data_IF_083574716880
#
_entry.id   IF_083574716880
#
_cell.length_a   1.000
_cell.length_b   1.000
_cell.length_c   1.000
_cell.angle_alpha   90.00
_cell.angle_beta   90.00
_cell.angle_gamma   90.00
#
_symmetry.space_group_name_H-M   'P 1'
#
loop_
_entity.id
_entity.type
_entity.pdbx_description
1 polymer ?
#
# COMPACT_ATOMS: atom_id res chain seq x y z
N UNK A 1 -5.11 -0.20 41.62
CA UNK A 1 -6.47 0.45 40.62
C UNK A 1 -5.14 1.37 39.66
N UNK A 2 -5.04 1.04 38.38
CA UNK A 2 -3.81 1.67 37.62
C UNK A 2 -3.88 2.61 37.53
N UNK A 3 -2.99 3.33 37.76
CA UNK A 3 -2.33 4.52 38.27
C UNK A 3 -2.62 5.47 36.69
N UNK A 4 -2.16 4.64 35.92
CA UNK A 4 -1.98 5.84 34.58
C UNK A 4 -3.14 5.21 33.78
N UNK A 5 -3.38 5.80 32.56
CA UNK A 5 -4.43 6.20 31.73
C UNK A 5 -3.94 6.11 30.45
N UNK A 6 -4.08 5.02 29.76
CA UNK A 6 -3.62 5.27 28.09
C UNK A 6 -5.00 5.56 26.94
N UNK A 7 -5.04 6.30 26.21
CA UNK A 7 -5.96 6.64 25.06
C UNK A 7 -5.56 6.32 23.73
N UNK A 8 -6.26 5.42 23.62
CA UNK A 8 -5.54 4.59 22.09
C UNK A 8 -7.36 4.85 20.96
N UNK A 9 -7.26 5.27 19.89
CA UNK A 9 -8.10 5.47 18.62
C UNK A 9 -8.99 3.84 18.84
N UNK A 10 -8.27 2.53 18.62
CA UNK A 10 -9.25 1.29 18.85
C UNK A 10 -9.56 0.34 19.92
N UNK A 11 -10.57 -0.45 19.91
CA UNK A 11 -10.62 -1.50 21.28
C UNK A 11 -9.68 -2.93 21.14
N UNK A 12 -9.55 -3.07 19.82
CA UNK A 12 -8.50 -3.86 19.71
C UNK A 12 -7.03 -3.51 20.18
N UNK A 13 -6.36 -2.24 19.80
CA UNK A 13 -5.19 -1.66 20.20
C UNK A 13 -5.43 -1.72 21.82
N UNK A 14 -6.26 -1.51 22.35
CA UNK A 14 -6.03 -0.87 23.83
C UNK A 14 -5.94 -2.23 24.32
N UNK A 15 -6.51 -3.68 23.97
CA UNK A 15 -6.54 -4.96 23.94
C UNK A 15 -4.75 -5.27 24.51
N UNK A 16 -4.76 -5.22 22.92
CA UNK A 16 -3.00 -5.62 23.04
C UNK A 16 -1.76 -4.28 23.21
N UNK A 17 -1.83 -3.11 23.76
CA UNK A 17 -1.08 -2.25 24.16
C UNK A 17 -1.13 -2.60 25.65
N UNK A 18 -2.42 -2.78 26.38
CA UNK A 18 -2.30 -2.97 27.61
C UNK A 18 -1.85 -4.72 28.24
N UNK A 19 -2.11 -5.50 27.48
CA UNK A 19 -0.81 -6.63 27.48
C UNK A 19 0.41 -6.38 28.03
N UNK A 20 0.88 -5.27 27.23
CA UNK A 20 2.30 -5.05 26.95
C UNK A 20 3.09 -4.49 28.02
N UNK A 21 1.70 -3.49 28.61
CA UNK A 21 2.00 -1.82 29.52
C UNK A 21 1.81 -2.84 31.15
N UNK A 22 0.76 -4.01 31.28
CA UNK A 22 1.01 -4.77 32.42
C UNK A 22 -0.28 -4.21 33.88
N UNK A 23 -0.69 -3.92 34.66
CA UNK A 23 -1.41 -3.74 35.40
C UNK A 23 -1.32 -1.85 36.32
N UNK A 24 -0.21 -1.87 36.37
CA UNK A 24 0.18 0.27 36.29
C UNK A 24 -0.97 0.62 35.47
N UNK A 25 -1.20 0.46 34.13
CA UNK A 25 -1.95 1.09 33.27
C UNK A 25 -2.83 0.58 32.62
N UNK A 26 -4.07 1.41 32.64
CA UNK A 26 -5.84 1.07 31.96
C UNK A 26 -5.60 1.57 30.66
N UNK A 27 -5.65 0.66 29.23
CA UNK A 27 -5.84 1.48 27.92
C UNK A 27 -7.46 1.68 27.86
N UNK A 28 -7.60 2.71 27.27
CA UNK A 28 -9.44 3.01 27.01
C UNK A 28 -9.20 3.37 25.46
N UNK A 29 -10.53 3.50 24.75
CA UNK A 29 -10.36 3.53 23.41
C UNK A 29 -11.39 4.76 23.45
N UNK A 30 -10.88 5.70 22.57
CA UNK A 30 -12.00 6.94 21.84
C UNK A 30 -12.83 6.27 20.81
N UNK A 31 -12.65 4.84 20.16
CA UNK A 31 -12.82 4.71 19.25
C UNK A 31 -13.40 5.01 17.50
N UNK A 32 -11.87 6.00 17.29
CA UNK A 32 -11.51 6.77 16.27
C UNK A 32 -12.07 8.25 16.92
N UNK A 33 -12.28 9.15 15.82
CA UNK A 33 -12.69 10.34 15.75
C UNK A 33 -13.92 10.85 16.94
N UNK A 34 -13.97 11.69 17.88
CA UNK A 34 -14.92 12.09 18.95
C UNK A 34 -15.55 13.07 18.71
N UNK A 35 -14.96 13.99 17.83
CA UNK A 35 -15.68 15.85 17.39
C UNK A 35 -15.37 15.51 15.65
N UNK A 36 -16.73 16.50 15.15
CA UNK A 36 -16.22 16.76 14.02
C UNK A 36 -16.96 17.74 13.72
N UNK A 37 -16.90 18.36 12.49
CA UNK A 37 -17.87 19.73 12.15
C UNK A 37 -19.25 19.26 12.06
N UNK A 38 -19.97 20.23 12.35
CA UNK A 38 -21.63 19.90 12.34
C UNK A 38 -21.96 19.24 10.80
N UNK A 39 -23.16 18.58 10.72
CA UNK A 39 -23.84 18.07 9.52
C UNK A 39 -24.09 18.81 8.74
N UNK A 40 -25.01 19.91 8.90
CA UNK A 40 -26.14 20.97 8.33
C UNK A 40 -25.51 22.03 7.90
N UNK A 41 -24.42 22.59 8.68
CA UNK A 41 -23.77 23.82 8.27
C UNK A 41 -22.42 23.73 7.73
N UNK A 42 -21.99 24.38 7.31
CA UNK A 42 -20.40 24.40 6.83
C UNK A 42 -19.78 24.53 7.59
N UNK A 43 -19.63 24.90 8.78
CA UNK A 43 -19.44 24.79 10.59
C UNK A 43 -17.65 25.44 10.29
N UNK A 44 -17.32 26.40 9.25
CA UNK A 44 -16.24 27.00 9.08
C UNK A 44 -16.50 28.12 8.59
N UNK A 45 -15.99 29.66 9.51
CA UNK A 45 -16.37 30.96 9.61
C UNK A 45 -14.85 31.29 8.48
N UNK A 46 -15.31 31.54 7.57
CA UNK A 46 -14.27 31.83 5.98
C UNK A 46 -14.12 33.36 6.29
N UNK A 47 -14.84 33.63 7.36
CA UNK A 47 -14.43 35.76 7.50
C UNK A 47 -13.72 35.77 8.58
N UNK A 48 -13.64 35.08 9.64
CA UNK A 48 -12.55 34.87 10.52
C UNK A 48 -10.95 33.81 10.86
N UNK A 49 -10.69 33.91 9.40
CA UNK A 49 -9.59 32.82 9.48
C UNK A 49 -9.81 31.56 9.33
N UNK A 50 -11.02 31.38 8.33
CA UNK A 50 -11.35 29.44 8.40
C UNK A 50 -11.48 29.30 9.70
N UNK A 51 -11.71 29.96 10.61
CA UNK A 51 -12.03 28.98 12.18
C UNK A 51 -12.83 28.00 12.16
N UNK A 52 -12.88 26.54 12.22
CA UNK A 52 -13.83 25.44 12.06
C UNK A 52 -14.72 25.43 13.85
N UNK A 53 -15.66 25.17 13.17
CA UNK A 53 -16.72 24.90 14.81
C UNK A 53 -16.37 23.57 14.60
N UNK A 54 -15.95 22.78 15.81
CA UNK A 54 -15.96 21.37 16.23
C UNK A 54 -17.02 20.78 17.45
N UNK A 55 -18.05 20.25 16.97
CA UNK A 55 -18.69 18.84 18.43
C UNK A 55 -18.46 18.07 18.71
N UNK A 56 -18.73 16.84 19.61
CA UNK A 56 -18.85 16.02 19.90
C UNK A 56 -20.02 15.14 19.26
N UNK A 57 -19.38 14.01 18.41
CA UNK A 57 -20.72 13.86 17.50
C UNK A 57 -21.61 12.69 18.31
N UNK A 58 -22.71 12.93 18.09
CA UNK A 58 -23.82 12.51 19.17
C UNK A 58 -23.93 11.00 19.65
N UNK A 59 -22.89 10.12 18.57
CA UNK A 59 -22.89 8.49 18.60
C UNK A 59 -21.37 8.50 19.52
N UNK A 60 -20.80 9.54 20.21
CA UNK A 60 -19.49 9.53 21.01
C UNK A 60 -19.91 10.29 22.36
N UNK A 61 -20.47 10.66 22.70
CA UNK A 61 -21.18 11.33 23.42
C UNK A 61 -21.14 10.35 25.00
N UNK A 62 -21.20 9.38 24.98
CA UNK A 62 -21.11 8.24 26.04
C UNK A 62 -19.91 8.30 26.19
N UNK A 63 -19.20 7.81 25.20
CA UNK A 63 -17.37 7.54 25.03
C UNK A 63 -16.76 8.60 25.92
N UNK A 64 -17.14 9.91 25.45
CA UNK A 64 -16.08 11.19 26.35
C UNK A 64 -17.10 11.13 27.66
N UNK A 65 -18.18 10.87 27.90
CA UNK A 65 -18.42 10.65 29.36
C UNK A 65 -17.78 10.05 29.81
N UNK A 66 -16.93 8.79 29.67
CA UNK A 66 -16.86 7.74 30.42
C UNK A 66 -14.86 7.84 30.31
N UNK A 67 -14.72 8.92 29.15
CA UNK A 67 -13.28 8.96 29.33
C UNK A 67 -12.89 10.24 29.63
N UNK A 68 -13.76 11.14 30.17
CA UNK A 68 -13.39 12.27 31.39
C UNK A 68 -13.52 11.10 32.56
N UNK A 69 -14.33 10.43 33.13
CA UNK A 69 -14.58 9.81 34.64
C UNK A 69 -13.09 9.32 34.66
N UNK A 70 -12.42 8.23 33.93
CA UNK A 70 -10.82 7.65 33.92
C UNK A 70 -10.03 9.05 33.88
N UNK A 71 -10.12 9.80 33.01
CA UNK A 71 -9.09 10.89 33.03
C UNK A 71 -8.98 11.57 34.49
N UNK A 72 -10.37 11.48 35.61
CA UNK A 72 -10.40 12.16 36.72
C UNK A 72 -9.61 10.81 37.77
N UNK A 73 -9.49 10.05 37.67
CA UNK A 73 -9.15 8.77 38.27
C UNK A 73 -8.12 8.18 37.98
N UNK A 74 -6.86 8.86 37.42
CA UNK A 74 -5.88 8.60 36.68
C UNK A 74 -4.73 9.69 36.96
N UNK A 75 -3.65 9.61 37.41
CA UNK A 75 -2.37 10.06 38.17
C UNK A 75 -1.97 10.97 36.68
N UNK A 76 -1.93 9.92 35.50
CA UNK A 76 -1.20 10.48 34.46
C UNK A 76 -2.23 9.57 33.41
N UNK A 77 -2.06 11.05 32.01
CA UNK A 77 -2.54 10.23 31.21
C UNK A 77 -1.78 10.37 29.79
N UNK A 78 -1.81 9.43 28.83
CA UNK A 78 -0.60 9.08 27.61
C UNK A 78 -1.92 8.82 26.80
N UNK A 79 -1.25 9.84 25.46
CA UNK A 79 -2.47 9.95 23.92
C UNK A 79 -1.23 8.73 23.12
N UNK A 80 -2.30 7.85 22.93
CA UNK A 80 -1.56 6.82 22.00
C UNK A 80 -2.17 6.81 20.67
N UNK A 81 -2.46 7.13 20.25
CA UNK A 81 -2.94 7.56 18.66
C UNK A 81 -2.09 7.06 17.59
N UNK A 82 -2.69 6.71 16.46
CA UNK A 82 -1.50 6.19 15.03
C UNK A 82 -0.64 7.50 14.69
N UNK A 83 0.80 7.52 14.13
CA UNK A 83 1.50 8.25 13.90
C UNK A 83 1.48 8.93 12.50
N UNK A 84 -0.08 9.11 12.29
CA UNK A 84 -0.28 10.29 11.03
C UNK A 84 -0.80 11.54 11.80
N UNK A 85 -1.29 12.09 10.46
CA UNK A 85 -1.88 13.41 10.70
C UNK A 85 -3.34 13.64 11.17
N UNK A 86 -3.92 12.17 10.84
CA UNK A 86 -4.98 12.18 11.28
C UNK A 86 -5.21 11.20 12.72
N UNK A 87 -3.93 10.46 13.29
CA UNK A 87 -3.71 10.31 14.68
C UNK A 87 -3.74 11.71 15.90
N UNK A 88 -2.92 12.78 14.69
CA UNK A 88 -2.54 13.63 15.61
C UNK A 88 -3.67 14.86 15.94
N UNK A 89 -4.53 15.04 14.71
CA UNK A 89 -5.73 15.17 14.87
C UNK A 89 -6.89 14.91 15.99
N UNK A 90 -6.84 13.43 15.75
CA UNK A 90 -7.73 12.86 16.96
C UNK A 90 -7.04 13.38 18.46
N UNK A 91 -5.60 12.80 18.79
CA UNK A 91 -4.93 13.05 19.94
C UNK A 91 -5.50 14.78 20.42
N UNK A 92 -5.41 16.05 19.60
CA UNK A 92 -5.79 17.15 20.00
C UNK A 92 -6.84 17.39 19.83
N UNK A 93 -8.21 16.59 19.39
CA UNK A 93 -9.68 16.40 19.49
C UNK A 93 -9.70 15.55 21.10
N UNK A 94 -8.80 14.97 21.44
CA UNK A 94 -8.86 14.63 22.80
C UNK A 94 -8.47 15.35 24.29
N UNK A 95 -7.63 16.28 23.32
CA UNK A 95 -6.87 16.96 24.19
C UNK A 95 -8.21 18.20 24.59
N UNK A 96 -8.62 18.53 23.91
CA UNK A 96 -10.11 19.89 23.44
C UNK A 96 -11.10 19.09 24.69
N UNK A 97 -11.24 17.70 23.89
CA UNK A 97 -12.69 17.33 24.67
C UNK A 97 -12.69 17.14 25.57
N UNK A 98 -11.78 16.63 26.14
CA UNK A 98 -11.47 15.89 27.57
C UNK A 98 -10.65 17.38 29.05
N UNK A 99 -10.52 18.33 28.05
CA UNK A 99 -9.97 19.18 29.14
C UNK A 99 -8.56 19.22 29.73
N UNK A 100 -7.76 17.98 28.67
CA UNK A 100 -6.21 18.07 29.37
C UNK A 100 -5.69 19.30 29.16
N UNK A 101 -4.66 19.22 29.89
CA UNK A 101 -3.27 20.38 29.38
C UNK A 101 -2.98 19.95 27.78
N UNK A 102 -2.00 20.97 27.53
CA UNK A 102 -0.98 20.81 26.20
C UNK A 102 -0.27 20.06 26.05
N UNK A 103 0.53 20.08 27.44
CA UNK A 103 2.18 19.52 27.51
C UNK A 103 1.35 17.68 27.67
N UNK A 104 0.23 17.25 28.09
CA UNK A 104 0.08 15.81 28.14
C UNK A 104 0.40 14.74 26.96
N UNK A 105 1.22 13.92 27.73
CA UNK A 105 2.05 13.16 27.13
C UNK A 105 1.36 12.28 25.45
N UNK A 106 2.23 12.40 24.53
CA UNK A 106 1.94 12.09 23.32
C UNK A 106 2.99 10.91 23.03
N UNK A 107 2.27 9.04 22.82
CA UNK A 107 3.36 8.54 22.44
C UNK A 107 3.12 7.92 21.20
N UNK A 108 4.09 7.65 20.53
CA UNK A 108 3.97 7.11 19.14
C UNK A 108 4.77 5.82 18.69
N UNK A 109 4.31 4.91 18.07
CA UNK A 109 5.06 4.17 17.08
C UNK A 109 4.64 3.45 15.98
N UNK A 110 5.33 2.80 15.47
CA UNK A 110 5.31 1.79 14.34
C UNK A 110 5.17 0.81 13.99
N UNK A 111 4.85 0.33 15.21
CA UNK A 111 4.35 -1.27 15.43
C UNK A 111 4.47 -1.67 16.73
N UNK A 112 3.79 -2.53 17.05
CA UNK A 112 2.23 -2.82 18.55
C UNK A 112 3.40 -4.05 18.74
N UNK A 113 4.74 -3.61 19.71
CA UNK A 113 5.72 -4.51 20.03
C UNK A 113 5.33 -4.07 21.57
N UNK A 114 5.65 -5.32 22.45
CA UNK A 114 6.67 -4.61 23.54
C UNK A 114 7.48 -3.56 23.97
N UNK A 115 8.66 -4.59 23.43
CA UNK A 115 9.80 -3.00 23.23
C UNK A 115 9.65 -1.72 22.64
N UNK A 116 8.76 -1.43 21.48
CA UNK A 116 8.33 -0.44 20.95
C UNK A 116 7.37 0.01 21.80
N UNK A 117 6.00 -0.27 22.28
CA UNK A 117 5.81 0.44 23.55
C UNK A 117 5.94 1.01 24.71
N UNK A 118 7.38 0.15 25.28
CA UNK A 118 8.00 0.19 26.94
C UNK A 118 8.83 1.77 26.22
N UNK A 119 9.57 1.87 25.29
CA UNK A 119 10.21 2.79 24.45
C UNK A 119 9.32 4.04 24.58
N UNK A 120 8.34 3.94 23.44
CA UNK A 120 7.04 5.22 23.63
C UNK A 120 6.82 5.65 25.25
N UNK A 121 6.44 4.80 25.63
CA UNK A 121 5.98 5.37 27.36
C UNK A 121 7.38 5.85 28.00
N UNK A 122 8.72 6.14 28.06
CA UNK A 122 9.88 7.01 28.86
C UNK A 122 10.17 7.86 27.51
N UNK A 123 9.62 8.31 26.52
CA UNK A 123 10.24 9.02 25.55
C UNK A 123 8.83 10.00 24.83
N UNK A 124 7.95 9.93 25.66
CA UNK A 124 6.75 10.65 25.31
C UNK A 124 7.37 12.06 24.86
N UNK A 125 6.47 12.64 23.29
CA UNK A 125 6.28 13.72 22.99
C UNK A 125 5.08 14.55 23.49
N UNK A 126 4.85 15.82 22.96
CA UNK A 126 3.51 16.32 22.98
C UNK A 126 2.93 16.55 21.55
N UNK A 127 1.32 16.71 21.65
CA UNK A 127 1.20 16.67 20.32
C UNK A 127 2.10 17.81 19.16
N UNK A 128 1.79 17.19 17.91
CA UNK A 128 2.47 18.09 17.12
C UNK A 128 1.59 19.15 16.30
N UNK A 129 0.54 20.67 16.59
CA UNK A 129 -0.02 21.25 16.23
C UNK A 129 0.18 21.27 14.47
N UNK A 130 1.83 21.50 14.08
CA UNK A 130 1.75 21.61 12.75
C UNK A 130 1.06 20.51 11.89
N UNK A 131 1.30 19.37 12.63
CA UNK A 131 0.15 17.76 11.62
C UNK A 131 -1.10 18.38 12.00
N UNK A 132 -1.58 19.19 12.99
CA UNK A 132 -3.02 18.99 12.87
C UNK A 132 -3.10 20.03 12.26
N UNK A 133 -2.85 21.15 12.04
CA UNK A 133 -3.22 22.06 10.95
C UNK A 133 -3.08 21.93 9.73
N UNK A 134 -1.88 20.63 9.23
CA UNK A 134 -2.07 19.73 7.97
C UNK A 134 -3.52 19.35 7.96
N UNK A 135 -4.17 18.40 8.88
CA UNK A 135 -5.21 17.68 8.64
C UNK A 135 -6.39 18.33 8.73
N UNK A 136 -6.82 19.78 9.53
CA UNK A 136 -7.52 21.12 9.83
C UNK A 136 -7.48 21.41 8.64
N UNK A 137 -6.54 21.77 7.83
CA UNK A 137 -6.88 22.60 6.10
C UNK A 137 -7.07 21.72 4.98
N UNK A 138 -6.74 20.60 5.49
CA UNK A 138 -7.46 19.69 4.58
C UNK A 138 -8.65 19.00 5.14
N UNK A 139 -8.92 19.13 5.73
CA UNK A 139 -10.61 18.96 6.44
C UNK A 139 -11.18 20.40 5.89
N UNK A 140 -11.22 21.58 5.91
CA UNK A 140 -11.61 22.81 6.29
C UNK A 140 -11.53 22.65 3.87
N UNK A 141 -11.15 22.37 3.48
CA UNK A 141 -10.69 22.78 2.46
C UNK A 141 -12.01 21.54 1.38
N UNK A 142 -11.90 20.51 1.97
CA UNK A 142 -12.76 19.40 1.22
C UNK A 142 -14.07 19.88 1.51
N UNK A 143 -14.30 20.47 3.06
CA UNK A 143 -15.41 20.97 3.30
C UNK A 143 -15.98 21.90 2.25
N UNK A 144 -15.11 23.36 2.08
CA UNK A 144 -15.62 24.42 1.17
C UNK A 144 -15.47 23.56 -0.38
N UNK A 145 -15.07 22.87 -0.57
CA UNK A 145 -15.34 22.41 -2.62
C UNK A 145 -16.70 21.58 -2.10
N UNK A 146 -16.87 20.63 -0.68
CA UNK A 146 -18.13 19.91 -1.08
C UNK A 146 -19.39 20.60 -0.71
N UNK A 147 -19.14 21.55 0.01
CA UNK A 147 -20.20 22.81 -0.14
C UNK A 147 -20.61 23.73 -1.49
N UNK A 148 -19.60 24.64 -1.45
CA UNK A 148 -19.86 25.22 -2.63
C UNK A 148 -19.89 24.84 -4.49
N UNK A 149 -19.51 23.62 -4.41
CA UNK A 149 -19.32 23.05 -5.45
C UNK A 149 -20.70 22.57 -5.94
N UNK A 150 -20.77 21.15 -4.73
CA UNK A 150 -22.33 20.57 -4.52
C UNK A 150 -23.78 20.99 -5.38
N UNK A 151 -23.99 22.23 -4.72
CA UNK A 151 -25.00 22.72 -5.16
C UNK A 151 -24.90 23.53 -6.61
N UNK A 152 -24.16 23.66 -6.95
CA UNK A 152 -23.81 23.89 -8.48
C UNK A 152 -23.86 22.48 -9.59
N UNK A 153 -23.40 20.94 -9.12
CA UNK A 153 -23.79 19.84 -10.05
C UNK A 153 -25.19 19.86 -9.75
N UNK A 154 -26.17 20.12 -8.62
CA UNK A 154 -27.34 19.56 -8.19
C UNK A 154 -28.36 20.52 -9.52
N UNK A 155 -27.53 21.37 -9.99
CA UNK A 155 -28.59 22.68 -10.54
C UNK A 155 -28.26 22.46 -12.07
N UNK A 156 -27.47 21.63 -12.03
CA UNK A 156 -26.81 21.87 -13.88
C UNK A 156 -26.68 20.23 -14.27
N UNK A 157 -26.81 18.96 -13.40
CA UNK A 157 -26.77 17.90 -13.57
C UNK A 157 -27.63 17.13 -13.09
N UNK A 158 -28.84 16.23 -13.45
CA UNK A 158 -29.75 15.52 -12.82
C UNK A 158 -28.90 14.42 -12.12
N UNK A 159 -29.46 13.78 -11.46
CA UNK A 159 -28.86 13.11 -10.25
C UNK A 159 -27.04 12.97 -9.77
N UNK A 160 -27.21 14.30 -9.85
CA UNK A 160 -25.43 14.78 -9.41
C UNK A 160 -25.46 14.62 -7.85
N UNK A 161 -24.60 13.75 -7.12
CA UNK A 161 -24.93 13.53 -5.45
C UNK A 161 -23.86 14.68 -4.66
N UNK A 162 -22.83 14.74 -5.16
CA UNK A 162 -20.99 15.43 -4.59
C UNK A 162 -20.44 15.89 -5.19
N UNK A 163 -19.78 17.03 -5.21
CA UNK A 163 -18.40 17.51 -5.88
C UNK A 163 -17.33 16.90 -4.29
N UNK A 164 -16.03 16.14 -5.09
CA UNK A 164 -14.75 16.03 -3.96
C UNK A 164 -13.74 16.45 -4.67
N UNK A 165 -12.83 17.15 -4.27
CA UNK A 165 -11.59 18.22 -4.48
C UNK A 165 -10.49 16.60 -4.91
N UNK A 166 -10.29 15.47 -4.55
CA UNK A 166 -9.84 14.43 -5.20
C UNK A 166 -10.66 13.49 -6.25
N UNK A 167 -11.88 13.19 -5.45
CA UNK A 167 -12.64 12.40 -6.08
C UNK A 167 -12.79 12.73 -7.45
N UNK A 168 -13.04 13.76 -7.99
CA UNK A 168 -13.45 15.02 -9.41
C UNK A 168 -12.48 14.30 -10.18
N UNK A 169 -11.40 14.94 -9.85
CA UNK A 169 -9.99 14.61 -10.70
C UNK A 169 -9.91 13.10 -11.05
N UNK A 170 -10.16 12.23 -10.04
CA UNK A 170 -9.57 10.32 -10.30
C UNK A 170 -10.87 10.04 -11.32
N UNK A 171 -12.60 10.51 -11.09
CA UNK A 171 -13.26 10.27 -12.01
C UNK A 171 -12.99 10.72 -13.52
N UNK A 172 -12.15 11.63 -13.32
CA UNK A 172 -11.62 12.22 -14.69
C UNK A 172 -10.73 11.43 -15.62
N UNK A 173 -9.57 11.10 -14.58
CA UNK A 173 -8.83 9.94 -15.72
C UNK A 173 -9.43 8.89 -16.16
N UNK A 174 -10.49 8.14 -15.45
CA UNK A 174 -11.36 7.34 -15.68
C UNK A 174 -11.87 7.50 -16.82
N UNK A 175 -12.59 9.13 -16.84
CA UNK A 175 -13.05 9.41 -18.28
C UNK A 175 -12.46 9.62 -19.54
N UNK A 176 -11.10 10.26 -19.20
CA UNK A 176 -10.00 10.15 -20.22
C UNK A 176 -9.82 9.06 -20.74
N UNK A 177 -9.44 8.03 -20.12
CA UNK A 177 -9.33 6.58 -20.54
C UNK A 177 -10.24 6.13 -21.61
N UNK A 178 -11.74 6.63 -20.81
CA UNK A 178 -12.90 5.77 -21.65
C UNK A 178 -12.83 6.37 -22.92
N UNK A 179 -12.64 8.09 -22.96
CA UNK A 179 -12.47 8.44 -24.37
C UNK A 179 -11.43 8.17 -25.59
N UNK A 180 -10.50 8.19 -24.14
CA UNK A 180 -9.58 7.02 -25.15
C UNK A 180 -9.23 5.94 -26.11
N UNK A 181 -10.27 4.95 -25.27
CA UNK A 181 -11.09 3.89 -25.46
C UNK A 181 -11.77 3.93 -26.95
N UNK A 182 -12.63 4.82 -26.93
CA UNK A 182 -14.09 5.17 -27.66
C UNK A 182 -13.24 5.26 -28.81
N UNK A 183 -12.17 6.71 -29.04
CA UNK A 183 -11.49 7.24 -30.00
C UNK A 183 -10.88 6.11 -30.84
N UNK A 184 -10.30 5.06 -30.71
CA UNK A 184 -9.05 4.12 -30.96
C UNK A 184 -9.86 3.74 -31.99
N UNK A 185 -9.24 3.87 -33.11
CA UNK A 185 -9.54 3.02 -34.55
C UNK A 185 -8.82 1.85 -34.40
N UNK A 186 -8.89 0.63 -34.45
CA UNK A 186 -8.50 -0.95 -34.57
C UNK A 186 -7.25 -0.77 -35.53
N UNK A 187 -6.20 -0.97 -35.96
CA UNK A 187 -5.40 -1.43 -36.89
C UNK A 187 -4.66 -2.91 -36.74
N UNK A 188 -5.19 -3.31 -37.88
CA UNK A 188 -4.96 -5.30 -38.46
C UNK A 188 -3.59 -5.17 -38.69
N UNK A 189 -2.59 -5.87 -38.21
CA UNK A 189 -1.65 -6.27 -38.34
C UNK A 189 -1.00 -7.84 -37.67
N UNK A 190 -0.85 -8.27 -38.85
CA UNK A 190 -0.21 -9.61 -39.09
C UNK A 190 0.88 -10.09 -39.16
N UNK A 191 1.09 -11.32 -37.99
CA UNK A 191 2.52 -11.92 -37.76
C UNK A 191 2.60 -13.23 -38.42
N UNK A 192 3.86 -13.39 -38.57
CA UNK A 192 3.98 -14.63 -39.12
C UNK A 192 4.93 -15.49 -38.11
N UNK A 193 4.24 -16.91 -38.01
CA UNK A 193 5.25 -17.83 -36.73
C UNK A 193 5.83 -18.56 -37.70
N UNK A 194 6.78 -19.75 -37.21
CA UNK A 194 7.13 -20.71 -37.99
C UNK A 194 7.55 -21.50 -36.57
N UNK A 195 7.10 -22.87 -36.60
CA UNK A 195 8.13 -24.00 -36.08
C UNK A 195 8.82 -24.46 -36.63
N UNK A 196 10.27 -24.40 -36.17
CA UNK A 196 11.62 -25.16 -36.64
C UNK A 196 11.49 -25.66 -36.41
N UNK A 197 12.42 -27.63 -36.76
CA UNK A 197 12.99 -28.47 -36.00
C UNK A 197 14.77 -28.34 -36.56
N UNK A 198 15.46 -28.55 -34.98
CA UNK A 198 16.81 -27.94 -35.16
C UNK A 198 17.04 -29.26 -35.59
N UNK A 199 18.77 -29.88 -35.66
CA UNK A 199 19.16 -30.88 -36.10
C UNK A 199 19.27 -31.96 -35.17
N UNK A 200 19.02 -31.63 -33.83
CA UNK A 200 18.81 -32.14 -32.62
C UNK A 200 17.26 -32.83 -32.37
N UNK A 201 16.46 -32.76 -33.23
CA UNK A 201 14.75 -33.15 -33.41
C UNK A 201 14.12 -32.08 -32.65
N UNK A 202 14.49 -31.21 -31.86
CA UNK A 202 13.99 -30.03 -30.56
C UNK A 202 13.15 -29.16 -31.82
N UNK A 203 11.94 -28.64 -31.22
CA UNK A 203 10.85 -27.56 -31.10
C UNK A 203 11.54 -26.18 -31.15
N UNK A 204 11.58 -25.32 -32.23
CA UNK A 204 11.47 -24.25 -31.96
C UNK A 204 10.78 -22.69 -32.52
N UNK A 205 9.92 -22.64 -31.49
CA UNK A 205 8.95 -21.48 -32.52
C UNK A 205 10.02 -20.04 -32.60
N UNK A 206 9.59 -19.81 -33.82
CA UNK A 206 9.93 -18.38 -34.08
C UNK A 206 8.98 -17.55 -34.66
N UNK A 207 9.39 -15.78 -34.33
CA UNK A 207 8.52 -15.00 -34.92
C UNK A 207 9.32 -13.91 -35.64
N UNK A 208 8.91 -13.53 -36.93
CA UNK A 208 9.11 -12.66 -37.41
C UNK A 208 9.36 -11.61 -36.59
N UNK A 209 9.99 -10.26 -36.86
CA UNK A 209 10.20 -9.16 -36.09
C UNK A 209 9.38 -7.95 -36.76
N UNK A 210 8.98 -8.37 -38.11
CA UNK A 210 7.89 -7.35 -38.37
C UNK A 210 6.70 -8.09 -38.71
N UNK A 211 5.95 -6.79 -38.37
CA UNK A 211 4.12 -7.16 -39.12
C UNK A 211 3.73 -6.53 -40.25
N UNK A 212 3.08 -7.38 -40.80
CA UNK A 212 2.93 -6.95 -41.78
C UNK A 212 1.04 -6.30 -42.13
N UNK A 213 0.89 -5.40 -42.40
CA UNK A 213 -0.53 -4.78 -42.92
C UNK A 213 -1.67 -5.53 -43.61
N UNK A 214 -1.16 -6.40 -44.29
CA UNK A 214 -2.28 -7.05 -45.15
C UNK A 214 -2.40 -8.56 -45.19
N UNK A 215 -2.93 -8.96 -44.90
CA UNK A 215 -2.61 -10.59 -44.62
C UNK A 215 -2.32 -11.36 -46.09
N UNK A 216 -2.68 -10.75 -47.10
CA UNK A 216 -2.46 -11.35 -48.53
C UNK A 216 -0.81 -11.61 -48.65
N UNK A 217 0.30 -10.46 -48.24
CA UNK A 217 1.16 -10.13 -48.45
C UNK A 217 2.04 -10.97 -47.16
N UNK A 218 1.11 -10.85 -45.82
CA UNK A 218 1.69 -11.95 -44.98
C UNK A 218 1.70 -14.13 -45.19
N UNK A 219 0.81 -13.60 -46.00
CA UNK A 219 0.26 -15.46 -46.44
C UNK A 219 1.13 -15.38 -47.38
N UNK A 220 1.16 -14.74 -48.68
CA UNK A 220 2.41 -14.92 -49.57
C UNK A 220 3.73 -14.65 -49.08
N UNK A 221 4.07 -14.46 -47.92
CA UNK A 221 5.47 -14.23 -47.44
C UNK A 221 5.63 -15.93 -46.61
N UNK A 222 4.65 -16.00 -45.81
CA UNK A 222 4.55 -17.39 -45.01
C UNK A 222 4.50 -18.84 -46.27
N UNK A 223 3.60 -18.90 -47.55
CA UNK A 223 3.94 -19.42 -48.39
C UNK A 223 5.43 -19.75 -48.73
N UNK A 224 5.89 -18.26 -49.03
CA UNK A 224 7.17 -18.17 -50.05
C UNK A 224 8.18 -18.85 -48.69
N UNK A 225 8.42 -18.78 -47.63
CA UNK A 225 9.01 -19.32 -46.63
C UNK A 225 8.78 -21.02 -46.62
N UNK A 226 7.70 -21.28 -47.00
CA UNK A 226 7.63 -23.37 -46.83
C UNK A 226 8.88 -23.75 -47.46
N UNK A 227 9.20 -23.36 -48.77
CA UNK A 227 10.34 -23.77 -49.75
C UNK A 227 11.82 -23.49 -49.08
N UNK A 228 11.61 -22.25 -48.02
CA UNK A 228 13.09 -21.59 -47.82
C UNK A 228 14.29 -22.49 -46.88
N UNK A 229 14.99 -22.88 -46.92
CA UNK A 229 16.09 -23.43 -45.93
C UNK A 229 16.60 -22.23 -45.10
N UNK A 230 16.21 -22.22 -43.45
CA UNK A 230 16.25 -21.44 -42.63
C UNK A 230 17.55 -21.31 -41.83
N UNK A 231 18.37 -20.93 -41.80
CA UNK A 231 19.42 -20.70 -40.48
C UNK A 231 19.31 -19.81 -39.39
N UNK A 232 20.06 -20.01 -38.00
CA UNK A 232 20.18 -18.88 -37.40
C UNK A 232 21.01 -18.36 -37.60
N UNK A 233 21.74 -17.19 -37.69
CA UNK A 233 23.00 -16.02 -38.29
C UNK A 233 23.06 -15.65 -37.14
N UNK A 234 22.90 -15.46 -36.03
CA UNK A 234 23.62 -15.31 -34.95
C UNK A 234 23.02 -15.89 -33.68
N UNK A 235 23.74 -15.96 -31.79
CA UNK A 235 22.84 -16.65 -31.09
C UNK A 235 23.14 -15.31 -30.25
N UNK A 236 22.82 -14.57 -29.33
CA UNK A 236 23.62 -13.47 -28.87
C UNK A 236 23.15 -14.36 -27.22
N UNK A 237 23.60 -14.55 -26.64
CA UNK A 237 23.79 -14.60 -25.08
C UNK A 237 23.99 -13.70 -23.74
N UNK A 238 23.27 -13.12 -23.20
CA UNK A 238 23.62 -12.07 -22.44
C UNK A 238 22.75 -12.21 -21.45
N UNK A 239 24.08 -12.40 -20.04
CA UNK A 239 23.86 -12.28 -18.78
C UNK A 239 22.76 -11.21 -18.24
N UNK A 240 21.86 -11.77 -17.15
CA UNK A 240 20.90 -11.06 -17.10
C UNK A 240 20.35 -10.90 -15.76
N UNK A 241 20.30 -9.89 -14.72
CA UNK A 241 19.50 -10.32 -13.36
C UNK A 241 18.43 -9.90 -13.36
N UNK A 242 17.76 -9.96 -12.10
CA UNK A 242 16.72 -9.75 -12.33
C UNK A 242 16.41 -9.69 -10.83
N UNK A 243 16.48 -8.16 -9.85
CA UNK A 243 16.80 -7.90 -8.78
C UNK A 243 15.40 -8.11 -7.65
N UNK A 244 14.85 -8.34 -6.63
CA UNK A 244 13.95 -8.65 -6.12
C UNK A 244 13.36 -6.96 -5.98
N UNK A 245 11.55 -7.12 -5.76
CA UNK A 245 11.27 -5.63 -5.91
C UNK A 245 11.61 -5.64 -4.15
N UNK A 246 11.31 -3.94 -4.08
CA UNK A 246 11.31 -3.11 -2.71
C UNK A 246 10.26 -3.85 -1.62
N UNK A 247 10.45 -3.98 -0.32
CA UNK A 247 9.25 -4.22 0.65
C UNK A 247 7.89 -3.28 0.15
N UNK A 248 6.75 -3.59 0.82
CA UNK A 248 5.41 -3.56 0.87
C UNK A 248 5.15 -1.88 1.31
N UNK A 249 4.88 -0.49 0.09
CA UNK A 249 4.29 0.58 0.84
C UNK A 249 2.93 0.26 0.56
N UNK A 250 2.22 1.45 1.41
CA UNK A 250 0.68 1.09 0.92
C UNK A 250 0.20 1.23 -0.79
N UNK A 251 0.78 2.00 -1.59
CA UNK A 251 0.30 1.99 -2.98
C UNK A 251 0.38 0.53 -3.38
N UNK A 252 1.70 0.18 -3.21
CA UNK A 252 2.27 -1.58 -3.57
C UNK A 252 1.70 -2.46 -3.19
N UNK A 253 1.22 -2.20 -2.00
CA UNK A 253 0.39 -3.41 -1.12
C UNK A 253 -0.76 -3.49 -1.80
N UNK A 254 -1.58 -2.71 -2.04
CA UNK A 254 -2.78 -2.52 -2.59
C UNK A 254 -2.84 -2.76 -4.29
N UNK A 255 -1.95 -2.71 -5.00
CA UNK A 255 -1.68 -3.22 -6.56
C UNK A 255 -1.28 -4.70 -5.82
N UNK A 256 -0.13 -5.28 -5.49
CA UNK A 256 -0.54 -6.40 -5.60
C UNK A 256 -1.08 -7.47 -5.10
N UNK A 257 -1.91 -6.81 -4.11
CA UNK A 257 -3.39 -7.25 -3.27
C UNK A 257 -4.49 -8.02 -4.21
N UNK A 258 -4.65 -7.07 -5.13
CA UNK A 258 -5.60 -6.77 -6.26
C UNK A 258 -4.77 -7.59 -6.84
N UNK A 259 -3.77 -7.51 -7.71
CA UNK A 259 -3.44 -8.76 -8.70
C UNK A 259 -3.10 -9.81 -8.37
N UNK A 260 -2.69 -10.16 -7.51
CA UNK A 260 -3.10 -11.90 -7.03
C UNK A 260 -3.80 -11.90 -6.20
N UNK A 261 -4.44 -11.76 -5.15
CA UNK A 261 -5.42 -12.09 -4.04
C UNK A 261 -6.48 -11.75 -4.72
N UNK A 262 -6.98 -10.85 -5.71
CA UNK A 262 -8.69 -10.57 -6.17
C UNK A 262 -9.06 -9.12 -5.17
N UNK A 263 -8.16 -8.71 -4.15
CA UNK A 263 -8.82 -7.79 -3.17
C UNK A 263 -9.22 -6.37 -3.56
N UNK A 264 -10.17 -6.28 -2.82
CA UNK A 264 -10.21 -4.82 -3.10
C UNK A 264 -9.52 -3.79 -2.43
N UNK A 265 -8.88 -2.71 -2.62
CA UNK A 265 -8.22 -1.37 -1.91
C UNK A 265 -8.98 -1.50 -0.41
N UNK A 266 -10.10 -1.26 -0.92
CA UNK A 266 -10.71 -0.93 0.67
C UNK A 266 -10.88 -2.27 1.45
N UNK A 267 -11.09 -3.98 1.03
CA UNK A 267 -10.56 -4.86 1.75
C UNK A 267 -9.37 -5.02 2.22
N UNK A 268 -8.04 -5.10 1.17
CA UNK A 268 -6.96 -4.92 1.56
C UNK A 268 -6.51 -3.78 2.97
N UNK A 269 -7.01 -2.31 3.07
CA UNK A 269 -6.49 -2.09 3.77
C UNK A 269 -7.46 -1.87 5.23
N UNK A 270 -8.39 -2.78 4.93
CA UNK A 270 -9.20 -3.45 6.43
C UNK A 270 -8.39 -4.80 6.98
N UNK A 271 -8.30 -5.51 6.05
CA UNK A 271 -6.85 -6.89 6.35
C UNK A 271 -6.16 -6.50 7.13
N UNK A 272 -5.13 -5.71 6.58
CA UNK A 272 -4.34 -4.87 7.20
C UNK A 272 -4.22 -4.23 8.24
N UNK A 273 -5.37 -3.10 8.36
CA UNK A 273 -5.54 -2.24 9.63
C UNK A 273 -5.80 -3.57 10.66
N UNK A 274 -6.50 -5.01 10.53
CA UNK A 274 -6.65 -5.73 11.49
C UNK A 274 -5.24 -6.00 11.86
N UNK A 275 -4.83 -6.89 11.31
CA UNK A 275 -3.29 -7.32 11.28
C UNK A 275 -2.23 -6.06 11.98
N UNK A 276 -2.39 -5.12 12.09
CA UNK A 276 -1.37 -3.82 12.31
C UNK A 276 -1.97 -4.02 13.67
N UNK A 277 -3.43 -3.89 14.50
CA UNK A 277 -3.85 -3.83 15.27
C UNK A 277 -3.85 -4.93 16.37
N UNK A 278 -3.51 -6.01 15.80
CA UNK A 278 -2.64 -7.02 16.82
C UNK A 278 -1.72 -7.51 16.64
N UNK A 279 -0.63 -6.55 16.28
CA UNK A 279 0.66 -6.92 16.01
C UNK A 279 1.52 -7.44 15.07
N UNK A 280 0.70 -7.89 13.98
CA UNK A 280 1.39 -8.60 13.11
C UNK A 280 2.35 -8.19 12.15
N UNK A 281 1.88 -6.91 11.84
CA UNK A 281 2.39 -6.16 10.86
C UNK A 281 2.86 -4.93 11.22
N UNK A 282 3.94 -4.07 10.73
CA UNK A 282 3.81 -2.59 10.99
C UNK A 282 3.15 -1.49 10.52
N UNK A 283 3.05 -0.53 10.87
CA UNK A 283 1.52 0.34 10.18
C UNK A 283 1.85 0.88 8.56
N UNK A 284 1.00 0.18 8.71
CA UNK A 284 0.08 -0.21 6.90
C UNK A 284 -0.29 1.48 5.98
N UNK A 285 0.16 2.41 6.42
CA UNK A 285 -0.34 4.01 5.77
C UNK A 285 1.24 4.51 6.39
N UNK A 286 2.28 4.14 5.10
CA UNK A 286 3.42 4.23 4.86
C UNK A 286 3.83 4.42 3.18
N UNK A 287 4.66 5.57 2.82
CA UNK A 287 5.53 5.73 1.39
C UNK A 287 6.59 5.67 1.61
N UNK A 288 7.19 4.92 2.86
CA UNK A 288 8.84 4.66 3.43
C UNK A 288 9.11 3.23 2.79
N UNK A 289 9.83 2.86 1.98
CA UNK A 289 10.47 1.79 1.46
C UNK A 289 11.87 0.89 2.46
N UNK A 290 11.87 1.90 3.61
CA UNK A 290 13.27 1.53 4.76
C UNK A 290 12.64 0.63 5.43
N UNK A 291 13.10 -0.50 5.83
CA UNK A 291 13.47 -1.50 6.84
C UNK A 291 14.47 -1.04 7.84
N UNK A 292 14.15 -1.38 9.20
CA UNK A 292 15.18 -1.12 10.27
C UNK A 292 15.99 -2.41 10.07
N UNK A 293 17.05 -1.67 10.80
CA UNK A 293 18.72 -2.74 11.21
C UNK A 293 17.99 -4.39 11.87
N UNK A 294 17.13 -4.17 12.31
CA UNK A 294 16.81 -5.11 13.08
C UNK A 294 15.47 -6.12 12.51
N UNK A 295 15.39 -5.47 11.21
CA UNK A 295 13.92 -6.18 10.35
C UNK A 295 15.16 -7.07 9.59
N UNK A 296 16.08 -6.30 8.90
CA UNK A 296 17.42 -6.73 7.92
C UNK A 296 17.71 -8.10 8.33
N UNK A 297 18.71 -8.01 9.76
CA UNK A 297 19.14 -8.85 10.35
C UNK A 297 18.15 -9.68 10.26
N UNK A 298 17.20 -9.82 11.11
CA UNK A 298 15.80 -11.05 11.11
C UNK A 298 15.60 -11.79 9.52
N UNK A 299 15.65 -10.71 8.92
CA UNK A 299 15.32 -11.17 7.47
C UNK A 299 16.09 -12.52 6.98
N UNK A 300 17.87 -11.68 7.48
CA UNK A 300 19.10 -12.17 7.13
C UNK A 300 18.98 -13.83 7.58
N UNK A 301 18.63 -13.90 8.92
CA UNK A 301 18.58 -15.00 9.99
C UNK A 301 18.21 -16.31 9.09
N UNK A 302 16.35 -15.72 9.01
CA UNK A 302 15.47 -16.74 8.09
C UNK A 302 16.11 -17.10 6.90
N UNK A 303 16.43 -16.07 5.89
CA UNK A 303 16.76 -16.77 4.74
C UNK A 303 17.98 -17.70 4.78
N UNK A 304 18.58 -17.53 5.64
CA UNK A 304 19.85 -18.51 5.45
C UNK A 304 19.47 -19.75 6.00
N UNK A 305 18.64 -19.86 6.97
CA UNK A 305 18.19 -20.51 7.96
C UNK A 305 17.59 -21.82 7.00
N UNK A 306 16.26 -21.25 6.01
CA UNK A 306 15.67 -22.15 4.85
C UNK A 306 15.97 -22.09 3.93
N UNK A 307 16.64 -20.89 3.12
CA UNK A 307 17.54 -21.37 1.88
C UNK A 307 18.79 -21.40 1.20
N UNK A 308 19.64 -21.17 2.65
CA UNK A 308 20.93 -21.08 2.74
C UNK A 308 21.58 -19.57 2.67
N UNK A 309 22.86 -19.28 2.83
CA UNK A 309 23.98 -18.15 2.48
C UNK A 309 23.65 -17.44 1.21
N UNK A 310 23.87 -18.61 0.41
CA UNK A 310 23.44 -18.21 -1.43
C UNK A 310 22.68 -16.98 -1.73
N UNK A 311 21.44 -17.27 -0.93
CA UNK A 311 19.89 -16.48 -1.53
C UNK A 311 19.93 -15.49 -0.30
N UNK A 312 20.73 -15.23 0.50
CA UNK A 312 20.73 -14.01 1.45
C UNK A 312 21.27 -12.83 1.16
N UNK A 313 20.90 -11.61 0.25
CA UNK A 313 21.75 -10.31 -0.08
C UNK A 313 21.18 -9.54 0.82
N UNK A 314 21.93 -8.51 1.56
CA UNK A 314 21.39 -7.57 2.46
C UNK A 314 21.41 -6.18 1.71
N UNK A 315 19.78 -5.73 1.99
CA UNK A 315 19.63 -4.77 0.82
C UNK A 315 19.06 -3.54 1.32
N UNK A 316 19.59 -1.88 0.98
CA UNK A 316 18.47 -0.88 1.79
C UNK A 316 17.76 -0.17 0.05
N UNK A 317 16.66 0.25 0.41
CA UNK A 317 16.00 0.48 -0.10
C UNK A 317 15.35 2.13 -0.24
N UNK A 318 15.63 3.13 -0.83
CA UNK A 318 16.08 4.63 -0.58
C UNK A 318 13.93 5.01 -0.89
N UNK A 319 14.06 5.73 0.26
CA UNK A 319 12.77 6.77 -0.50
C UNK A 319 13.02 7.87 -1.16
N UNK A 320 12.33 8.33 -2.30
CA UNK A 320 13.02 9.03 -3.23
C UNK A 320 12.48 10.17 -2.75
N UNK A 321 11.26 10.53 -1.86
CA UNK A 321 10.95 11.91 -1.39
C UNK A 321 11.48 12.36 -0.02
N UNK A 322 11.98 13.69 0.29
CA UNK A 322 12.10 14.22 1.71
C UNK A 322 11.44 14.71 2.15
N UNK A 323 9.73 14.71 1.72
CA UNK A 323 8.47 14.90 2.74
C UNK A 323 8.22 14.11 3.04
N UNK A 324 8.47 12.61 2.46
CA UNK A 324 7.95 11.92 3.32
C UNK A 324 8.12 11.82 4.72
N UNK A 325 7.44 10.85 5.44
CA UNK A 325 6.93 10.90 7.04
C UNK A 325 8.62 9.77 7.25
N UNK A 326 9.96 10.46 7.05
CA UNK A 326 10.55 9.87 6.96
C UNK A 326 11.05 8.72 8.39
N UNK A 327 10.46 8.82 9.47
CA UNK A 327 9.95 8.00 10.68
C UNK A 327 9.12 6.83 10.34
N UNK A 328 8.68 6.41 8.84
CA UNK A 328 7.92 4.85 8.65
C UNK A 328 8.80 4.14 8.22
N UNK A 329 8.42 2.74 8.78
CA UNK A 329 8.98 1.97 8.31
C UNK A 329 8.49 1.24 6.58
N UNK A 330 8.62 0.31 6.32
CA UNK A 330 8.09 -0.08 5.25
C UNK A 330 6.91 -1.10 5.77
N UNK A 331 5.90 -2.18 5.20
CA UNK A 331 5.02 -2.75 5.82
C UNK A 331 5.52 -4.23 5.24
N UNK A 332 5.78 -4.51 6.85
CA UNK A 332 6.65 -5.98 6.93
C UNK A 332 5.96 -6.55 7.94
N UNK A 333 6.39 -8.17 8.42
CA UNK A 333 5.93 -8.38 9.73
C UNK A 333 7.00 -7.62 10.96
N UNK A 334 6.18 -7.74 12.10
CA UNK A 334 6.67 -7.35 12.89
C UNK A 334 7.48 -8.74 14.20
N UNK A 335 7.39 -9.87 13.29
CA UNK A 335 8.18 -11.12 13.28
C UNK A 335 8.33 -12.06 12.72
N UNK A 336 9.64 -12.03 12.32
CA UNK A 336 9.66 -12.83 11.27
C UNK A 336 9.94 -14.14 10.99
N UNK A 337 10.42 -14.51 12.75
CA UNK A 337 10.21 -15.76 12.90
C UNK A 337 8.90 -16.81 12.64
N UNK A 338 7.77 -16.46 12.49
CA UNK A 338 6.48 -16.25 11.94
C UNK A 338 5.82 -16.63 10.36
N UNK A 339 5.94 -17.26 9.78
CA UNK A 339 5.66 -17.46 8.39
C UNK A 339 3.89 -17.10 8.13
N UNK A 340 2.99 -17.63 9.29
CA UNK A 340 2.20 -18.02 9.81
C UNK A 340 1.49 -17.42 11.01
N UNK A 341 0.35 -16.83 11.22
CA UNK A 341 0.08 -16.38 11.94
C UNK A 341 -1.87 -17.35 12.21
N UNK A 342 -1.28 -18.36 13.48
CA UNK A 342 -3.20 -18.94 13.80
C UNK A 342 -3.81 -18.14 14.78
N UNK A 343 -4.92 -18.54 14.15
CA UNK A 343 -6.16 -17.79 14.57
C UNK A 343 -7.02 -17.08 13.17
N UNK A 344 -6.15 -16.48 12.10
CA UNK A 344 -6.33 -15.25 11.22
C UNK A 344 -7.69 -16.22 10.79
N UNK A 345 -8.35 -15.07 10.30
CA UNK A 345 -9.53 -15.31 9.06
C UNK A 345 -8.46 -15.48 7.40
N UNK A 346 -8.97 -16.53 6.93
CA UNK A 346 -8.34 -17.29 5.85
C UNK A 346 -7.81 -16.34 4.85
N UNK A 347 -8.53 -14.65 4.79
CA UNK A 347 -8.24 -13.99 3.75
C UNK A 347 -6.93 -12.82 4.52
N UNK A 348 -7.07 -13.11 5.94
CA UNK A 348 -6.24 -12.25 6.74
C UNK A 348 -4.91 -12.48 6.78
N UNK A 349 -4.73 -14.46 6.23
CA UNK A 349 -3.63 -14.74 6.67
C UNK A 349 -3.09 -14.72 5.05
N UNK A 350 -3.72 -14.94 4.13
CA UNK A 350 -3.18 -14.78 2.44
C UNK A 350 -2.19 -13.16 1.93
N UNK A 351 -3.56 -12.10 3.26
CA UNK A 351 -2.70 -10.90 3.16
C UNK A 351 -1.05 -10.83 3.67
N UNK A 352 -1.41 -11.23 5.06
CA UNK A 352 0.06 -11.37 5.99
C UNK A 352 0.95 -12.60 5.18
N UNK A 353 0.73 -13.57 4.60
CA UNK A 353 1.60 -14.41 3.68
C UNK A 353 2.27 -13.52 2.66
N UNK A 354 1.51 -12.89 2.04
CA UNK A 354 1.85 -11.82 0.85
C UNK A 354 2.97 -10.61 1.41
N UNK A 355 2.79 -10.16 2.41
CA UNK A 355 3.53 -9.44 3.22
C UNK A 355 5.01 -10.02 3.53
N UNK A 356 4.69 -10.75 4.14
CA UNK A 356 5.93 -12.06 4.60
C UNK A 356 7.12 -12.61 3.44
N UNK A 357 6.26 -13.01 2.78
CA UNK A 357 6.59 -13.19 1.15
C UNK A 357 7.81 -12.11 0.46
N UNK A 358 7.32 -10.78 0.44
CA UNK A 358 7.74 -9.66 -0.18
C UNK A 358 8.92 -9.30 0.77
N UNK A 359 8.93 -8.87 2.43
CA UNK A 359 9.84 -9.29 3.09
C UNK A 359 11.26 -9.63 2.76
N UNK A 360 10.87 -11.31 2.97
CA UNK A 360 12.35 -11.85 2.95
C UNK A 360 12.82 -11.76 1.18
N UNK A 361 11.51 -11.97 0.78
CA UNK A 361 12.29 -11.44 -0.63
C UNK A 361 13.30 -10.56 -1.70
N UNK A 362 12.83 -9.54 -0.39
CA UNK A 362 13.53 -8.43 -1.05
C UNK A 362 14.95 -7.82 -0.12
N UNK A 363 15.38 -8.93 0.33
CA UNK A 363 16.82 -9.20 1.16
C UNK A 363 17.38 -10.95 0.62
N UNK A 364 16.70 -10.94 -0.43
CA UNK A 364 17.20 -12.13 -1.23
C UNK A 364 18.01 -11.82 -2.58
N UNK A 365 19.12 -12.79 -2.77
CA UNK A 365 20.07 -12.61 -3.86
C UNK A 365 19.29 -12.04 -4.89
N UNK A 366 19.96 -11.64 -6.79
CA UNK A 366 19.68 -11.34 -7.80
C UNK A 366 19.16 -13.05 -7.98
N UNK A 367 18.21 -12.77 -8.87
CA UNK A 367 17.94 -13.76 -9.91
C UNK A 367 19.03 -14.08 -11.25
N UNK A 368 19.85 -15.39 -11.44
CA UNK A 368 20.44 -15.35 -12.54
C UNK A 368 19.44 -15.38 -13.58
N UNK A 369 19.50 -15.12 -14.98
CA UNK A 369 18.69 -15.22 -15.96
C UNK A 369 19.18 -15.12 -17.52
N UNK A 370 19.62 -16.11 -18.07
CA UNK A 370 20.42 -16.40 -19.02
C UNK A 370 19.12 -16.20 -20.06
N UNK A 371 19.35 -14.88 -21.24
CA UNK A 371 18.94 -14.57 -22.21
C UNK A 371 19.47 -14.68 -23.19
N UNK A 372 18.37 -15.26 -24.22
CA UNK A 372 18.34 -16.12 -25.55
C UNK A 372 18.04 -15.00 -26.58
N UNK A 373 18.79 -14.44 -27.39
CA UNK A 373 18.35 -13.70 -28.70
C UNK A 373 19.04 -13.88 -30.01
N UNK A 374 17.74 -15.03 -30.71
CA UNK A 374 18.68 -15.74 -31.32
C UNK A 374 18.58 -14.35 -32.66
N UNK A 375 18.79 -14.12 -33.83
CA UNK A 375 18.46 -13.93 -35.00
C UNK A 375 19.36 -14.31 -36.35
N UNK A 376 17.91 -14.56 -37.20
CA UNK A 376 18.11 -15.96 -37.77
C UNK A 376 17.96 -14.90 -39.56
N UNK A 377 18.91 -15.67 -39.91
CA UNK A 377 19.44 -14.88 -41.52
C UNK A 377 19.71 -16.46 -42.13
N UNK A 378 18.95 -16.76 -43.76
CA UNK A 378 18.75 -17.76 -44.44
C UNK A 378 20.11 -18.73 -44.13
N UNK A 379 19.88 -20.13 -44.50
CA UNK A 379 21.16 -21.26 -44.47
C UNK A 379 21.54 -22.67 -43.35
N UNK A 380 20.66 -22.34 -42.47
CA UNK A 380 21.06 -24.73 -42.31
C UNK A 380 19.48 -24.54 -42.05
N UNK A 381 19.27 -26.49 -42.46
CA UNK A 381 17.78 -26.75 -42.78
C UNK A 381 17.32 -27.00 -41.53
N UNK A 382 16.47 -26.03 -41.25
CA UNK A 382 14.99 -25.84 -40.52
C UNK A 382 14.33 -26.51 -41.22
N UNK A 383 13.25 -27.48 -40.63
CA UNK A 383 11.87 -27.88 -41.30
C UNK A 383 11.11 -26.96 -40.80
N UNK A 384 10.36 -26.75 -41.66
CA UNK A 384 8.92 -25.95 -41.26
C UNK A 384 7.62 -26.63 -41.34
N UNK A 385 7.54 -26.82 -39.54
CA UNK A 385 6.20 -27.96 -39.26
C UNK A 385 4.93 -27.46 -39.71
N UNK A 386 4.79 -26.01 -39.40
CA UNK A 386 3.52 -24.79 -39.31
C UNK A 386 3.54 -23.95 -39.88
N UNK A 387 2.86 -23.20 -40.38
CA UNK A 387 2.77 -21.63 -40.07
C UNK A 387 1.75 -21.00 -40.20
N UNK A 388 1.50 -20.09 -39.28
CA UNK A 388 -0.02 -19.48 -38.61
C UNK A 388 -0.14 -17.99 -38.58
N UNK A 389 -0.70 -17.64 -39.29
CA UNK A 389 -1.14 -16.19 -40.06
C UNK A 389 -2.02 -15.76 -38.82
N UNK A 390 -1.68 -14.95 -37.67
CA UNK A 390 -2.67 -14.32 -36.86
C UNK A 390 -2.95 -13.03 -36.84
N UNK A 391 -4.14 -12.61 -37.00
CA UNK A 391 -4.65 -11.05 -37.41
C UNK A 391 -4.65 -10.29 -35.61
#
# INVERSE_FOLDING_TARGET
MAKNLVIVESPAKAKTIEKFLGKDYSVKSSIGHIRDMPKKDMGVDIENNFEPTYEVTADKKKVVAQLRKDVKAADKIYLATDEDREGEAIAWHLLEALNLPKDTPRIVFHEITKGAITRAITEPRIVDYNLVDAQQARRIIDRLVGFEISPVLWRKISGARSAGRVQSPVVRLVVEREREIIDHTCKNTYKVKADLVNAAGELIEVKLSTDFNNKEEALAFATALLDAKLSVASIEKKPSKRSPKPPFITSTLQQEASQKLGFSVKQTMTLAQGLYREGAITYMRTDSFTLSETAIEAAGKVIEKEFGRNYHQERRFKTKDAGAQEAHEAIRPTDLTKSEIFGLEHQAAKLYTLIYKRTLACQMSDADCKKHKLKSIFLIVLRILSLTVKS
#
